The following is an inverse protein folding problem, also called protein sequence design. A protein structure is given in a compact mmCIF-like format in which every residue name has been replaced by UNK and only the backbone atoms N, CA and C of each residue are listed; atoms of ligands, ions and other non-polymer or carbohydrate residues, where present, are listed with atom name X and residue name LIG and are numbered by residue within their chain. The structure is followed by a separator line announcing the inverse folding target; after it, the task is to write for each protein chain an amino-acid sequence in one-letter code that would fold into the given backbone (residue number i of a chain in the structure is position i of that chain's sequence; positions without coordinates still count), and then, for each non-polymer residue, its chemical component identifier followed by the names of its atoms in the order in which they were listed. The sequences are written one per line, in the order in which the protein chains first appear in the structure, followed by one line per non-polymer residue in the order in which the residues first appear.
data_IF_516200018413
#
_entry.id   IF_516200018413
#
_cell.length_a   1.000
_cell.length_b   1.000
_cell.length_c   1.000
_cell.angle_alpha   90.00
_cell.angle_beta   90.00
_cell.angle_gamma   90.00
#
_symmetry.space_group_name_H-M   'P 1'
#
loop_
_entity.id
_entity.type
_entity.pdbx_description
1 polymer ?
#
# COMPACT_ATOMS: atom_id res chain seq x y z
N UNK A 1 -11.77 14.84 -16.35
CA UNK A 1 -11.44 15.28 -14.19
C UNK A 1 -10.11 15.95 -13.97
N UNK A 2 -10.47 16.12 -13.00
CA UNK A 2 -8.73 16.85 -12.35
C UNK A 2 -8.61 15.39 -11.23
N UNK A 3 -7.85 14.56 -11.21
CA UNK A 3 -6.84 13.64 -10.49
C UNK A 3 -6.82 14.50 -9.28
N UNK A 4 -7.03 13.92 -8.22
CA UNK A 4 -7.03 14.65 -6.88
C UNK A 4 -5.69 13.53 -6.96
N UNK A 5 -5.11 15.04 -5.82
CA UNK A 5 -3.89 14.05 -5.44
C UNK A 5 -3.77 13.15 -4.52
N UNK A 6 -2.91 12.20 -4.59
CA UNK A 6 -3.04 10.83 -4.58
C UNK A 6 -1.57 10.85 -3.13
N UNK A 7 -1.61 10.31 -2.14
CA UNK A 7 -0.78 10.22 -0.75
C UNK A 7 -0.75 8.59 -0.95
N UNK A 8 0.52 8.47 -1.34
CA UNK A 8 0.54 6.70 -1.00
C UNK A 8 1.55 6.72 0.13
N UNK A 9 0.59 5.37 1.12
CA UNK A 9 0.93 5.25 2.11
C UNK A 9 1.23 3.68 2.47
N UNK A 10 2.74 3.73 2.62
CA UNK A 10 3.81 2.29 2.77
C UNK A 10 3.14 1.15 3.70
N UNK A 11 2.47 0.11 3.25
CA UNK A 11 2.52 -1.05 4.08
C UNK A 11 3.53 -2.19 4.81
N UNK A 12 4.34 -1.72 6.13
CA UNK A 12 5.42 -2.47 6.38
C UNK A 12 5.24 -3.35 6.93
N UNK A 13 6.40 -3.70 7.91
CA UNK A 13 6.44 -4.73 9.03
C UNK A 13 6.33 -3.91 10.33
N UNK A 14 6.03 -5.44 11.26
CA UNK A 14 6.32 -4.98 12.50
C UNK A 14 5.59 -4.18 13.83
N UNK A 15 6.18 -3.21 14.26
CA UNK A 15 5.86 -2.35 15.19
C UNK A 15 4.67 -1.05 14.30
N UNK A 16 5.51 -0.46 12.80
CA UNK A 16 5.35 0.11 12.23
C UNK A 16 3.97 0.00 11.59
N UNK A 17 3.84 -1.42 11.00
CA UNK A 17 2.42 -2.22 10.26
C UNK A 17 1.56 -2.00 11.64
N UNK A 18 1.55 -2.66 12.57
CA UNK A 18 0.72 -2.40 13.98
C UNK A 18 -0.01 -0.90 14.06
N UNK A 19 0.77 -0.06 14.09
CA UNK A 19 0.75 1.61 14.52
C UNK A 19 -0.30 2.10 12.98
N UNK A 20 0.26 1.20 11.61
CA UNK A 20 -0.51 1.65 10.38
C UNK A 20 -2.19 1.35 10.67
N UNK A 21 -2.19 0.09 11.24
CA UNK A 21 -3.84 -0.19 11.24
C UNK A 21 -4.67 0.79 12.30
N UNK A 22 -3.94 1.28 13.03
CA UNK A 22 -4.58 2.51 14.23
C UNK A 22 -4.85 3.77 13.25
N UNK A 23 -3.71 4.59 12.89
CA UNK A 23 -3.49 5.64 12.30
C UNK A 23 -3.74 5.86 10.74
N UNK A 24 -3.73 5.16 9.80
CA UNK A 24 -4.36 5.28 8.51
C UNK A 24 -5.87 5.59 8.44
N UNK A 25 -6.62 4.58 9.24
CA UNK A 25 -8.29 5.21 9.17
C UNK A 25 -8.08 6.71 9.65
N UNK A 26 -7.58 7.16 10.63
CA UNK A 26 -7.79 8.73 11.23
C UNK A 26 -6.58 9.39 9.96
N UNK A 27 -5.81 9.01 9.28
CA UNK A 27 -4.86 9.76 8.31
C UNK A 27 -6.39 9.94 6.76
N UNK A 28 -6.53 9.31 6.48
CA UNK A 28 -7.62 9.35 5.45
C UNK A 28 -9.00 10.12 5.82
N UNK A 29 -9.84 10.00 6.86
CA UNK A 29 -10.63 10.75 7.55
C UNK A 29 -10.87 12.39 7.09
N UNK A 30 -9.47 12.80 7.91
CA UNK A 30 -8.76 14.12 7.74
C UNK A 30 -8.22 14.93 6.32
N UNK A 31 -8.16 13.63 5.55
CA UNK A 31 -7.66 14.01 4.28
C UNK A 31 -8.20 14.18 2.93
N UNK A 32 -9.76 13.25 3.54
CA UNK A 32 -11.18 13.37 2.57
C UNK A 32 -11.61 14.74 2.60
N UNK A 33 -11.34 15.62 3.61
CA UNK A 33 -12.40 16.88 3.49
C UNK A 33 -10.87 17.65 2.59
N UNK A 34 -10.01 17.85 2.41
CA UNK A 34 -9.24 18.56 1.44
C UNK A 34 -9.19 17.69 -0.24
N UNK A 35 -9.62 16.87 -0.49
CA UNK A 35 -9.56 16.24 -1.64
C UNK A 35 -8.78 15.54 -2.24
N UNK A 36 -7.86 14.87 -0.69
CA UNK A 36 -6.41 14.06 -1.36
C UNK A 36 -6.90 12.62 -0.72
N UNK A 37 -6.20 11.90 -2.05
CA UNK A 37 -6.84 10.64 -2.12
C UNK A 37 -5.82 9.56 -1.18
N UNK A 38 -5.41 8.91 -0.30
CA UNK A 38 -4.55 8.24 0.10
C UNK A 38 -4.58 6.53 0.22
N UNK A 39 -3.79 6.30 -0.84
CA UNK A 39 -4.02 4.52 -1.48
C UNK A 39 -2.45 3.70 -0.48
N UNK A 40 -2.78 2.58 -0.37
CA UNK A 40 -1.73 1.82 0.57
C UNK A 40 -0.38 1.01 -0.85
N UNK A 41 0.30 1.27 -0.41
CA UNK A 41 1.44 0.10 -1.50
C UNK A 41 2.40 -0.52 -0.35
N UNK A 42 1.83 -2.03 -0.07
CA UNK A 42 2.41 -2.84 0.77
C UNK A 42 4.09 -3.46 0.24
N UNK A 43 4.68 -2.88 0.99
CA UNK A 43 6.17 -3.17 0.87
C UNK A 43 6.79 -4.30 1.73
N UNK A 44 5.66 -5.11 2.79
CA UNK A 44 6.05 -5.78 3.65
C UNK A 44 7.33 -7.12 3.11
N UNK A 45 8.07 -7.37 3.08
CA UNK A 45 8.83 -8.81 3.71
C UNK A 45 8.14 -9.78 2.76
N UNK A 46 6.70 -10.12 3.40
CA UNK A 46 5.84 -10.68 2.78
C UNK A 46 5.38 -11.14 1.54
N UNK A 47 5.16 -9.05 1.04
CA UNK A 47 4.70 -8.70 -0.01
C UNK A 47 5.48 -9.25 -1.12
N UNK A 48 6.79 -8.32 -0.68
CA UNK A 48 8.15 -8.43 -2.02
C UNK A 48 8.36 -10.17 -2.05
N UNK A 49 8.17 -10.93 -1.53
CA UNK A 49 8.64 -12.43 -1.55
C UNK A 49 7.52 -13.02 -2.51
N UNK A 50 6.04 -12.61 -1.99
CA UNK A 50 4.97 -13.14 -3.17
C UNK A 50 5.57 -12.38 -4.35
N UNK A 51 5.61 -11.37 -4.32
CA UNK A 51 5.59 -10.69 -6.00
C UNK A 51 6.51 -10.98 -6.62
N UNK A 52 7.73 -11.84 -6.04
CA UNK A 52 9.14 -12.30 -6.65
C UNK A 52 8.67 -13.90 -7.37
N UNK A 53 7.75 -14.54 -7.12
CA UNK A 53 7.26 -15.70 -7.08
C UNK A 53 5.58 -16.10 -8.16
N UNK A 54 5.26 -15.20 -8.59
CA UNK A 54 3.96 -15.03 -9.45
C UNK A 54 3.65 -16.76 -9.61
N UNK A 55 4.24 -17.16 -10.57
CA UNK A 55 4.01 -18.16 -10.99
C UNK A 55 3.76 -19.67 -10.21
N UNK A 56 4.03 -19.26 -9.28
CA UNK A 56 4.23 -20.92 -7.94
C UNK A 56 2.69 -19.87 -7.22
N UNK A 57 1.88 -19.25 -7.80
CA UNK A 57 1.12 -18.54 -6.91
C UNK A 57 -0.92 -18.93 -7.88
N UNK A 58 -1.63 -19.63 -6.86
CA UNK A 58 -2.86 -18.99 -7.36
C UNK A 58 -3.50 -17.72 -7.97
N UNK A 59 -3.83 -17.41 -8.99
CA UNK A 59 -4.56 -15.95 -9.41
C UNK A 59 -4.93 -15.24 -8.21
N UNK A 60 -5.68 -15.58 -7.16
CA UNK A 60 -5.81 -15.33 -5.63
C UNK A 60 -5.23 -14.69 -5.20
N UNK A 61 -3.87 -15.58 -5.05
CA UNK A 61 -2.52 -14.99 -4.50
C UNK A 61 -1.50 -14.04 -4.61
N UNK A 62 -1.86 -13.78 -5.80
CA UNK A 62 -1.10 -13.25 -6.85
C UNK A 62 -0.93 -11.64 -5.90
N UNK A 63 0.24 -11.05 -5.99
CA UNK A 63 -0.05 -9.38 -5.24
C UNK A 63 1.20 -8.59 -6.45
N UNK A 64 0.67 -6.82 -6.48
CA UNK A 64 1.54 -6.69 -6.76
C UNK A 64 2.68 -6.20 -6.91
N UNK A 65 4.06 -5.73 -7.55
CA UNK A 65 5.27 -5.93 -7.38
C UNK A 65 5.58 -4.16 -7.08
N UNK A 66 4.96 -3.80 -5.65
CA UNK A 66 4.33 -2.72 -5.31
C UNK A 66 5.93 -2.12 -5.21
N UNK A 67 7.01 -2.27 -4.68
CA UNK A 67 8.36 -1.51 -4.72
C UNK A 67 9.15 -1.17 -6.10
N UNK A 68 8.81 -1.65 -7.41
CA UNK A 68 8.78 -1.82 -8.54
C UNK A 68 8.21 -1.09 -8.56
N UNK A 69 6.84 -0.53 -8.84
CA UNK A 69 5.96 0.58 -8.91
C UNK A 69 6.44 1.43 -7.92
N UNK A 70 6.64 2.04 -6.88
CA UNK A 70 7.62 2.88 -6.19
C UNK A 70 8.73 3.58 -6.79
N UNK A 71 9.53 2.64 -6.84
CA UNK A 71 10.95 3.23 -7.88
C UNK A 71 10.99 3.63 -9.29
N UNK A 72 9.95 3.75 -10.30
CA UNK A 72 9.51 4.09 -11.29
C UNK A 72 9.44 5.39 -11.55
#
# INVERSE_FOLDING_TARGET
MSENPTIIYTKTDEAPALATYSLLPIVQAFTKHAGINVETRDISVAARILAQFPDRLTADQRVGDHLAELGA
#
